data_IF_491859409173
#
_entry.id   IF_491859409173
#
_cell.length_a   1.000
_cell.length_b   1.000
_cell.length_c   1.000
_cell.angle_alpha   90.00
_cell.angle_beta   90.00
_cell.angle_gamma   90.00
#
_symmetry.space_group_name_H-M   'P 1'
#
loop_
_entity.id
_entity.type
_entity.pdbx_description
1 polymer ?
#
# COMPACT_ATOMS: atom_id res chain seq x y z
N UNK A 1 -21.29 -1.77 -9.29
CA UNK A 1 -21.34 -0.93 -8.55
C UNK A 1 -20.41 0.23 -8.16
N UNK A 2 -20.30 1.28 -8.61
CA UNK A 2 -19.18 2.16 -8.16
C UNK A 2 -19.26 2.15 -6.36
N UNK A 3 -17.82 1.94 -6.18
CA UNK A 3 -17.89 1.98 -4.71
C UNK A 3 -17.57 3.69 -4.10
N UNK A 4 -18.65 3.61 -3.04
CA UNK A 4 -18.82 5.13 -2.74
C UNK A 4 -17.48 5.70 -1.25
N UNK A 5 -17.36 6.53 -1.29
CA UNK A 5 -16.47 7.55 -0.44
C UNK A 5 -16.08 6.82 0.49
N UNK A 6 -17.61 5.95 1.09
CA UNK A 6 -17.52 5.63 2.60
C UNK A 6 -16.51 4.47 2.69
N UNK A 7 -17.22 3.23 2.24
CA UNK A 7 -16.61 2.14 1.81
C UNK A 7 -15.10 2.37 1.18
N UNK A 8 -14.92 3.39 0.21
CA UNK A 8 -13.34 3.39 -0.07
C UNK A 8 -12.45 3.64 1.37
N UNK A 9 -12.98 4.86 2.02
CA UNK A 9 -12.60 5.09 3.26
C UNK A 9 -11.74 3.83 4.38
N UNK A 10 -13.51 2.91 4.60
CA UNK A 10 -13.08 1.51 5.32
C UNK A 10 -12.21 0.62 4.79
N UNK A 11 -12.36 0.79 3.39
CA UNK A 11 -11.00 -0.02 2.92
C UNK A 11 -9.62 0.41 3.23
N UNK A 12 -9.73 1.52 2.68
CA UNK A 12 -8.32 2.12 3.26
C UNK A 12 -7.48 1.98 4.47
N UNK A 13 -8.88 2.15 5.81
CA UNK A 13 -8.53 1.64 7.31
C UNK A 13 -7.95 0.37 7.44
N UNK A 14 -8.54 -0.58 6.64
CA UNK A 14 -8.50 -2.09 6.84
C UNK A 14 -6.94 -2.41 6.43
N UNK A 15 -6.39 -1.76 5.34
CA UNK A 15 -5.41 -2.26 4.81
C UNK A 15 -4.61 -1.76 6.07
N UNK A 16 -4.49 -0.68 6.22
CA UNK A 16 -3.66 -0.12 7.17
C UNK A 16 -3.67 -0.58 8.45
N UNK A 17 -4.96 -1.01 8.97
CA UNK A 17 -4.84 -1.55 10.19
C UNK A 17 -3.57 -3.25 10.35
N UNK A 18 -4.44 -4.00 9.10
CA UNK A 18 -3.87 -5.17 8.90
C UNK A 18 -2.21 -5.26 8.69
N UNK A 19 -1.54 -4.17 8.06
CA UNK A 19 -0.40 -3.59 7.92
C UNK A 19 0.38 -3.49 8.91
N UNK A 20 -0.58 -2.40 10.01
CA UNK A 20 -0.17 -2.32 11.08
C UNK A 20 0.51 -3.72 12.63
N UNK A 21 -0.31 -4.46 12.28
CA UNK A 21 -0.42 -5.76 12.86
C UNK A 21 0.12 -7.03 12.31
N UNK A 22 0.65 -6.52 10.84
CA UNK A 22 1.62 -7.37 10.26
C UNK A 22 1.03 -8.71 10.13
N UNK A 23 -0.36 -8.50 9.71
CA UNK A 23 -1.43 -9.67 9.23
C UNK A 23 -1.49 -9.38 7.97
N UNK A 24 -0.95 -8.30 6.98
CA UNK A 24 -0.96 -8.04 5.77
C UNK A 24 0.68 -7.47 5.44
N UNK A 25 1.56 -8.15 3.94
CA UNK A 25 2.78 -7.71 3.49
C UNK A 25 2.63 -6.37 2.90
N UNK A 26 3.66 -5.65 3.02
CA UNK A 26 3.85 -4.32 2.14
C UNK A 26 3.25 -4.59 0.94
N UNK A 27 4.17 -5.81 -0.04
CA UNK A 27 3.65 -6.10 -1.20
C UNK A 27 2.42 -6.24 -1.51
N UNK A 28 1.38 -7.01 -1.34
CA UNK A 28 0.39 -7.48 -0.80
C UNK A 28 -0.76 -5.95 -0.99
N UNK A 29 -0.73 -5.22 0.08
CA UNK A 29 -1.16 -3.92 0.81
C UNK A 29 -1.21 -2.99 -0.85
N UNK A 30 0.12 -2.80 -1.33
CA UNK A 30 0.33 -2.06 -2.79
C UNK A 30 -0.16 -2.28 -3.76
N UNK A 31 -1.03 -3.83 -3.89
CA UNK A 31 -1.52 -4.07 -4.93
C UNK A 31 -3.50 -4.06 -4.63
N UNK A 32 -3.61 -4.47 -3.13
CA UNK A 32 -4.93 -4.36 -3.07
C UNK A 32 -5.12 -2.41 -3.31
N UNK A 33 -4.30 -1.57 -2.41
CA UNK A 33 -4.49 -0.38 -3.13
C UNK A 33 -4.39 0.29 -4.30
N UNK A 34 -3.64 -0.37 -5.28
CA UNK A 34 -3.99 -0.29 -6.78
C UNK A 34 -5.56 -0.81 -7.35
N UNK A 35 -5.52 -1.99 -6.85
CA UNK A 35 -7.06 -2.82 -7.82
C UNK A 35 -8.15 -2.52 -7.11
N UNK A 36 -7.79 -2.83 -5.90
CA UNK A 36 -9.28 -2.28 -4.66
C UNK A 36 -9.82 -1.06 -4.69
N UNK A 37 -8.65 0.10 -4.58
CA UNK A 37 -8.88 1.36 -4.62
C UNK A 37 -8.97 2.33 -5.45
N UNK A 38 -8.01 1.91 -6.26
CA UNK A 38 -8.32 2.57 -6.91
C UNK A 38 -8.56 2.48 -8.66
N UNK A 39 -8.28 1.02 -9.07
CA UNK A 39 -9.16 0.11 -10.05
C UNK A 39 -7.92 0.62 -11.34
N UNK A 40 -7.06 0.59 -10.74
CA UNK A 40 -6.11 1.01 -12.17
C UNK A 40 -5.53 -0.54 -12.23
N UNK A 41 -4.57 -0.07 -13.39
CA UNK A 41 -3.79 -1.37 -14.26
C UNK A 41 -2.06 -0.71 -13.86
N UNK A 42 -1.11 -1.48 -13.33
CA UNK A 42 0.05 -1.24 -13.17
C UNK A 42 0.59 0.24 -14.11
N UNK A 43 0.79 0.20 -14.96
CA UNK A 43 1.07 1.59 -15.55
C UNK A 43 0.41 2.82 -15.31
N UNK A 44 -0.68 3.02 -15.15
CA UNK A 44 -1.40 3.69 -14.38
C UNK A 44 -0.82 4.43 -13.07
N UNK A 45 -1.12 3.34 -12.27
CA UNK A 45 -1.07 3.25 -10.83
C UNK A 45 0.64 3.75 -10.46
N UNK A 46 1.94 3.41 -11.53
CA UNK A 46 2.90 4.05 -11.12
C UNK A 46 3.48 5.08 -11.67
N UNK A 47 2.55 5.43 -12.58
CA UNK A 47 2.48 7.48 -13.07
C UNK A 47 2.12 7.74 -12.08
N UNK A 48 0.68 7.78 -11.13
CA UNK A 48 0.17 8.32 -10.21
C UNK A 48 0.87 8.35 -9.01
N UNK A 49 1.68 7.15 -8.84
CA UNK A 49 3.10 7.69 -7.57
C UNK A 49 4.27 7.84 -7.88
N UNK A 50 4.24 8.21 -9.18
CA UNK A 50 5.43 9.01 -9.68
C UNK A 50 6.77 7.80 -9.75
N UNK A 51 7.01 6.49 -9.90
CA UNK A 51 7.48 5.91 -10.04
C UNK A 51 7.44 4.46 -11.14
N UNK A 52 8.66 3.94 -11.43
CA UNK A 52 8.72 3.43 -12.69
C UNK A 52 7.79 2.03 -12.62
N UNK A 53 7.20 1.71 -13.78
CA UNK A 53 6.37 0.30 -13.65
C UNK A 53 6.82 -0.86 -13.29
N UNK A 54 8.48 -0.80 -13.85
CA UNK A 54 9.53 -2.00 -12.88
C UNK A 54 9.75 -2.09 -11.25
N UNK A 55 9.32 -0.40 -11.25
CA UNK A 55 9.57 -0.47 -9.52
C UNK A 55 8.15 -1.03 -9.04
N UNK A 56 7.50 -0.52 -9.10
CA UNK A 56 5.56 -0.95 -8.54
C UNK A 56 5.94 -2.41 -8.55
N UNK A 57 6.00 -3.45 -9.77
CA UNK A 57 5.90 -4.59 -10.18
C UNK A 57 7.03 -5.28 -9.16
N UNK A 58 8.16 -4.67 -8.86
CA UNK A 58 9.30 -5.20 -7.83
C UNK A 58 8.25 -5.11 -6.23
N UNK A 59 8.11 -3.86 -6.36
CA UNK A 59 6.96 -3.71 -4.88
C UNK A 59 5.88 -5.02 -4.85
N UNK A 60 5.04 -4.97 -5.97
CA UNK A 60 3.99 -6.21 -5.57
C UNK A 60 4.20 -7.41 -5.96
N UNK A 61 5.45 -8.29 -5.97
CA UNK A 61 6.24 -8.84 -5.86
C UNK A 61 7.29 -9.56 -4.53
N UNK A 62 7.27 -8.45 -4.00
CA UNK A 62 8.17 -8.58 -2.53
C UNK A 62 9.68 -8.46 -3.15
N UNK A 63 10.15 -8.13 -4.31
CA UNK A 63 11.15 -8.15 -4.68
C UNK A 63 12.06 -6.90 -4.71
N UNK A 64 13.50 -7.22 -4.62
CA UNK A 64 14.23 -6.29 -4.42
C UNK A 64 14.24 -5.17 -3.44
N UNK A 65 15.26 -4.56 -2.90
CA UNK A 65 15.43 -3.31 -2.02
C UNK A 65 14.56 -2.49 -2.13
N UNK A 66 13.45 -1.98 -1.60
CA UNK A 66 12.10 -1.05 -1.62
C UNK A 66 13.21 -0.15 -0.91
N UNK A 67 12.94 1.32 -1.43
CA UNK A 67 13.53 2.17 -0.79
C UNK A 67 12.63 3.05 -0.53
N UNK A 68 11.98 3.71 0.95
CA UNK A 68 11.53 4.24 2.01
C UNK A 68 10.58 5.10 0.96
N UNK A 69 11.54 5.84 0.09
CA UNK A 69 10.67 6.89 -0.78
C UNK A 69 9.80 6.50 -1.77
N UNK A 70 10.05 4.90 -2.30
CA UNK A 70 9.44 4.75 -3.20
C UNK A 70 7.83 3.97 -2.63
N UNK A 71 8.16 3.79 -1.50
CA UNK A 71 6.83 3.42 -0.23
C UNK A 71 5.88 4.58 -0.26
N UNK A 72 6.77 5.69 0.61
CA UNK A 72 6.23 7.04 0.78
C UNK A 72 5.16 7.74 -0.47
N UNK A 73 5.68 7.52 -1.43
CA UNK A 73 5.01 7.99 -2.64
C UNK A 73 4.15 7.60 -2.78
N UNK A 74 3.85 6.00 -2.63
CA UNK A 74 2.59 5.37 -2.70
C UNK A 74 1.35 5.44 -1.57
N UNK A 75 1.84 5.31 -0.57
CA UNK A 75 1.10 5.46 1.32
C UNK A 75 0.29 6.73 0.68
N UNK A 76 1.42 7.87 0.94
CA UNK A 76 1.15 9.34 0.69
C UNK A 76 -0.49 9.57 -0.21
N UNK A 77 -0.72 8.54 -1.33
CA UNK A 77 -1.86 9.22 -2.35
C UNK A 77 -3.10 8.35 -1.21
N UNK A 78 -3.12 7.62 -0.46
CA UNK A 78 -4.00 7.00 0.51
C UNK A 78 -3.90 7.53 2.08
N UNK A 79 -3.17 8.86 2.49
CA UNK A 79 -3.12 9.79 3.66
C UNK A 79 -2.51 8.79 4.42
N UNK A 80 -1.82 8.17 3.84
CA UNK A 80 -0.47 7.26 5.21
C UNK A 80 1.02 7.98 4.95
N UNK A 81 1.78 7.10 5.71
CA UNK A 81 3.20 7.32 5.37
C UNK A 81 4.01 6.61 6.17
N UNK A 82 5.16 5.98 5.68
CA UNK A 82 5.88 5.05 6.22
C UNK A 82 6.48 5.88 7.40
N UNK A 83 7.10 4.87 8.61
CA UNK A 83 7.55 5.18 9.60
C UNK A 83 8.11 4.23 10.67
N UNK A 84 8.82 4.61 11.47
CA UNK A 84 9.16 4.08 12.62
C UNK A 84 7.90 3.75 13.93
N UNK A 85 7.70 2.66 13.97
CA UNK A 85 6.67 2.13 14.94
C UNK A 85 7.47 1.21 16.05
N UNK A 86 6.96 1.04 17.34
CA UNK A 86 7.31 -0.03 18.80
C UNK A 86 6.90 -1.35 18.17
N UNK A 87 7.95 -2.34 18.26
CA UNK A 87 7.63 -3.55 17.94
C UNK A 87 6.27 -3.81 18.96
N UNK A 88 5.60 -4.61 18.38
CA UNK A 88 4.68 -5.49 19.18
C UNK A 88 5.10 -6.48 19.37
N UNK A 89 5.46 -6.50 21.38
CA UNK A 89 5.84 -7.97 21.48
C UNK A 89 4.19 -8.70 22.14
N UNK A 90 4.60 -10.09 21.30
CA UNK A 90 3.14 -10.81 22.31
C UNK A 90 4.02 -10.87 23.32
N UNK A 91 3.59 -10.71 24.51
CA UNK A 91 3.71 -11.58 26.07
C UNK A 91 2.63 -12.27 25.71
N UNK A 92 3.60 -13.76 25.67
CA UNK A 92 3.13 -15.18 25.71
C UNK A 92 3.25 -15.54 27.53
#
# INVERSE_FOLDING_TARGET
MVMTVLERMALIESIQEALADGTLEISEAVRRLRVEVTGLHQIQFAKMCKISVRTLIHIEHAEGNQTLRSLDSIFRLFGMKMGVVRLRREIN
#
